data_IF_115399626626
#
_entry.id   IF_115399626626
#
_cell.length_a   1.000
_cell.length_b   1.000
_cell.length_c   1.000
_cell.angle_alpha   90.00
_cell.angle_beta   90.00
_cell.angle_gamma   90.00
#
_symmetry.space_group_name_H-M   'P 1'
#
loop_
_entity.id
_entity.type
_entity.pdbx_description
1 polymer ?
#
# COMPACT_ATOMS: atom_id res chain seq x y z
N UNK A 1 17.66 34.30 100.07
CA UNK A 1 18.06 34.79 98.34
C UNK A 1 18.10 33.85 97.45
N UNK A 2 16.83 34.26 96.22
CA UNK A 2 15.79 33.65 95.02
C UNK A 2 17.09 33.64 94.17
N UNK A 3 17.29 32.15 93.46
CA UNK A 3 17.71 32.29 92.18
C UNK A 3 16.36 32.38 91.29
N UNK A 4 17.17 32.56 90.43
CA UNK A 4 16.04 33.48 89.04
C UNK A 4 15.83 32.25 87.87
N UNK A 5 14.48 31.68 87.53
CA UNK A 5 14.33 30.94 86.52
C UNK A 5 14.09 31.64 85.36
N UNK A 6 14.96 30.60 84.09
CA UNK A 6 14.72 31.34 82.55
C UNK A 6 13.98 30.47 81.80
N UNK A 7 12.92 30.91 81.51
CA UNK A 7 12.02 30.17 80.48
C UNK A 7 12.85 30.28 79.36
N UNK A 8 12.99 29.03 78.42
CA UNK A 8 13.37 28.81 77.10
C UNK A 8 12.08 28.66 76.16
N UNK A 9 12.00 29.69 75.31
CA UNK A 9 10.61 29.46 74.60
C UNK A 9 11.19 28.57 73.26
N UNK A 10 10.82 27.80 73.05
CA UNK A 10 10.76 26.81 71.83
C UNK A 10 9.96 27.18 70.54
N UNK A 11 10.27 28.02 69.71
CA UNK A 11 9.52 28.25 68.13
C UNK A 11 9.41 27.25 67.54
N UNK A 12 8.80 26.22 67.09
CA UNK A 12 8.16 25.43 65.87
C UNK A 12 7.76 26.31 65.06
N UNK A 13 8.56 25.92 64.10
CA UNK A 13 8.32 26.61 62.65
C UNK A 13 7.81 25.72 61.58
N UNK A 14 6.32 25.66 61.78
CA UNK A 14 5.62 24.54 60.77
C UNK A 14 6.13 25.39 59.47
N UNK A 15 6.90 23.94 58.80
CA UNK A 15 6.82 24.72 57.03
C UNK A 15 5.78 24.31 56.47
N UNK A 16 4.57 24.83 56.00
CA UNK A 16 4.12 24.96 55.22
C UNK A 16 4.41 24.39 53.49
N UNK A 17 4.82 23.17 53.32
CA UNK A 17 4.78 22.65 52.11
C UNK A 17 3.42 22.82 51.20
N UNK A 18 3.63 24.10 50.14
CA UNK A 18 2.96 23.91 49.06
C UNK A 18 3.04 22.86 47.98
N UNK A 19 2.11 21.61 48.05
CA UNK A 19 2.64 20.67 46.71
C UNK A 19 1.58 21.52 45.89
N UNK A 20 2.20 22.00 44.67
CA UNK A 20 2.15 22.67 43.36
C UNK A 20 1.48 21.78 42.51
N UNK A 21 0.17 20.82 42.68
CA UNK A 21 -0.19 20.35 41.93
C UNK A 21 -0.30 20.75 40.81
N UNK A 22 0.81 20.66 39.42
CA UNK A 22 0.47 20.54 38.19
C UNK A 22 -0.72 20.47 37.55
N UNK A 23 -2.05 21.19 36.89
CA UNK A 23 -2.76 20.50 36.50
C UNK A 23 -2.64 19.31 35.65
N UNK A 24 -2.76 18.41 35.95
CA UNK A 24 -3.51 16.69 35.26
C UNK A 24 -4.14 17.22 34.41
N UNK A 25 -3.34 17.33 32.55
CA UNK A 25 -4.43 17.44 31.81
C UNK A 25 -5.01 16.26 31.76
N UNK A 26 -6.57 16.12 32.14
CA UNK A 26 -7.36 15.00 31.96
C UNK A 26 -6.70 14.37 30.60
N UNK A 27 -5.99 13.45 30.08
CA UNK A 27 -5.68 12.78 29.19
C UNK A 27 -7.57 11.67 28.27
N UNK A 28 -8.00 12.57 27.84
CA UNK A 28 -8.90 12.07 26.91
C UNK A 28 -9.04 10.52 27.17
N UNK A 29 -9.71 9.70 27.51
CA UNK A 29 -10.09 8.79 27.27
C UNK A 29 -10.93 7.91 26.05
N UNK A 30 -11.36 9.00 25.30
CA UNK A 30 -11.58 8.95 23.96
C UNK A 30 -10.39 7.98 22.82
N UNK A 31 -10.91 7.26 22.01
CA UNK A 31 -10.06 6.22 21.30
C UNK A 31 -9.69 7.07 20.36
N UNK A 32 -8.92 6.78 20.05
CA UNK A 32 -8.02 7.09 18.42
C UNK A 32 -8.61 6.48 17.50
N UNK A 33 -9.42 7.66 16.87
CA UNK A 33 -9.89 6.70 15.54
C UNK A 33 -8.96 6.86 14.18
N UNK A 34 -9.16 5.87 13.92
CA UNK A 34 -8.57 6.07 12.01
C UNK A 34 -9.51 5.63 11.07
N UNK A 35 -10.22 6.64 10.39
CA UNK A 35 -10.62 6.65 9.18
C UNK A 35 -10.46 5.50 8.23
N UNK A 36 -11.01 4.56 7.21
CA UNK A 36 -10.85 3.52 6.44
C UNK A 36 -11.92 4.14 5.42
N UNK A 37 -11.06 4.85 4.05
CA UNK A 37 -12.31 4.98 3.76
C UNK A 37 -11.68 3.75 2.23
N UNK A 38 -12.31 2.79 1.28
CA UNK A 38 -12.12 1.68 1.05
C UNK A 38 -13.22 1.53 -0.38
N UNK A 39 -12.56 0.63 -1.10
CA UNK A 39 -13.48 -0.06 -2.29
C UNK A 39 -13.67 -1.54 -1.58
N UNK A 40 -14.86 -1.61 -0.49
CA UNK A 40 -14.90 -3.05 0.18
C UNK A 40 -16.13 -3.79 -0.36
N UNK A 41 -16.09 -3.77 -1.95
CA UNK A 41 -16.74 -4.62 -2.59
C UNK A 41 -15.69 -5.04 -3.66
N UNK A 42 -14.88 -4.37 -3.92
CA UNK A 42 -13.80 -4.66 -4.79
C UNK A 42 -12.68 -5.55 -4.74
N UNK A 43 -11.99 -6.35 -5.23
CA UNK A 43 -11.26 -7.52 -4.80
C UNK A 43 -10.06 -7.77 -4.72
N UNK A 44 -9.39 -6.09 -4.88
CA UNK A 44 -8.55 -5.05 -4.35
C UNK A 44 -8.79 -4.62 -3.33
N UNK A 45 -9.13 -4.03 -3.05
CA UNK A 45 -10.20 -3.43 -1.78
C UNK A 45 -10.22 -3.42 -0.31
N UNK A 46 -11.06 -4.56 -0.54
CA UNK A 46 -11.77 -5.55 -0.06
C UNK A 46 -10.99 -5.61 1.64
N UNK A 47 -9.73 -5.79 1.65
CA UNK A 47 -9.17 -6.55 2.16
C UNK A 47 -8.54 -4.96 3.31
N UNK A 48 -8.80 -4.09 2.98
CA UNK A 48 -8.31 -2.92 3.73
C UNK A 48 -8.98 -2.72 5.16
N UNK A 49 -10.03 -3.01 5.23
CA UNK A 49 -10.42 -2.91 6.75
C UNK A 49 -10.19 -3.70 7.49
N UNK A 50 -9.99 -4.67 6.94
CA UNK A 50 -10.28 -6.30 7.59
C UNK A 50 -8.31 -6.58 8.44
N UNK A 51 -7.10 -5.36 7.15
CA UNK A 51 -5.90 -5.30 8.07
C UNK A 51 -5.89 -4.07 8.96
N UNK A 52 -6.23 -3.33 8.72
CA UNK A 52 -6.19 -2.09 9.27
C UNK A 52 -7.22 -2.26 10.71
N UNK A 53 -8.28 -3.32 10.89
CA UNK A 53 -8.72 -3.92 12.21
C UNK A 53 -7.75 -4.87 12.94
N UNK A 54 -7.10 -5.91 11.94
CA UNK A 54 -6.03 -6.42 13.03
C UNK A 54 -5.20 -5.75 13.75
N UNK A 55 -4.53 -4.56 12.89
CA UNK A 55 -3.42 -3.51 13.50
C UNK A 55 -4.28 -3.10 15.04
N UNK A 56 -5.23 -2.97 14.78
CA UNK A 56 -6.19 -1.74 15.74
C UNK A 56 -6.04 -3.07 17.02
N UNK A 57 -6.65 -4.34 17.17
CA UNK A 57 -6.70 -4.81 17.77
C UNK A 57 -5.72 -5.61 18.69
N UNK A 58 -4.57 -5.75 17.75
CA UNK A 58 -3.14 -5.87 18.37
C UNK A 58 -2.73 -5.23 19.02
N UNK A 59 -2.89 -3.69 18.64
CA UNK A 59 -2.11 -2.70 19.18
C UNK A 59 -3.15 -2.55 20.85
N UNK A 60 -4.55 -2.56 20.56
CA UNK A 60 -5.46 -2.20 21.83
C UNK A 60 -4.77 -3.67 22.78
N UNK A 61 -4.80 -4.82 22.24
CA UNK A 61 -4.24 -5.94 22.93
C UNK A 61 -3.17 -5.99 24.20
N UNK A 62 -2.18 -4.87 23.60
CA UNK A 62 -1.18 -4.53 23.95
C UNK A 62 -1.41 -3.29 25.28
N UNK A 63 -2.46 -2.74 25.41
CA UNK A 63 -2.77 -1.58 26.18
C UNK A 63 -3.10 -0.30 25.23
N UNK A 64 -3.44 -0.17 24.02
CA UNK A 64 -3.37 1.11 23.33
C UNK A 64 -2.58 2.11 23.25
N UNK A 65 -2.35 3.23 22.50
CA UNK A 65 -1.90 4.48 22.48
C UNK A 65 -2.23 5.05 22.78
N UNK A 66 -0.89 5.66 23.82
CA UNK A 66 -1.26 6.60 25.22
C UNK A 66 -2.30 6.61 26.01
N UNK A 67 -2.31 5.64 26.33
CA UNK A 67 -3.66 5.00 27.32
C UNK A 67 -5.15 5.00 26.90
N UNK A 68 -5.31 5.05 25.48
CA UNK A 68 -6.77 5.35 24.63
C UNK A 68 -6.20 3.90 23.66
N UNK A 69 -7.68 3.25 23.27
CA UNK A 69 -7.84 2.61 22.06
C UNK A 69 -7.21 2.92 21.25
N UNK A 70 -7.64 1.95 19.77
CA UNK A 70 -7.01 2.44 18.50
C UNK A 70 -8.75 2.37 17.74
N UNK A 71 -9.46 2.81 17.19
CA UNK A 71 -10.74 1.94 16.44
C UNK A 71 -10.60 2.40 15.36
N UNK A 72 -10.76 1.73 14.38
CA UNK A 72 -11.18 1.40 12.72
C UNK A 72 -12.84 2.29 12.63
N UNK A 73 -12.49 3.35 11.66
CA UNK A 73 -14.19 3.64 11.28
C UNK A 73 -13.79 3.54 9.74
N UNK A 74 -14.66 2.39 8.95
CA UNK A 74 -14.81 2.34 8.17
C UNK A 74 -16.20 2.58 7.18
N UNK A 75 -15.18 3.67 5.97
CA UNK A 75 -16.23 3.76 4.80
C UNK A 75 -16.59 2.78 3.58
N UNK A 76 -17.29 2.79 2.83
CA UNK A 76 -17.43 2.03 1.65
C UNK A 76 -18.07 3.78 1.08
N UNK A 77 -16.71 3.71 -0.58
CA UNK A 77 -16.35 4.51 -1.13
C UNK A 77 -16.87 4.34 -2.99
N UNK A 78 -17.60 2.93 -2.71
CA UNK A 78 -18.14 2.19 -4.28
C UNK A 78 -17.33 2.77 -5.49
N UNK A 79 -15.95 2.62 -5.22
CA UNK A 79 -14.78 3.67 -5.75
C UNK A 79 -14.97 4.85 -6.78
N UNK A 80 -15.45 5.68 -5.60
CA UNK A 80 -16.17 6.60 -6.63
C UNK A 80 -15.40 7.62 -5.93
N UNK A 81 -14.63 8.71 -6.37
CA UNK A 81 -13.88 10.09 -5.75
C UNK A 81 -15.60 10.69 -5.23
N UNK A 82 -16.45 11.15 -5.67
CA UNK A 82 -16.97 11.53 -5.13
C UNK A 82 -17.53 11.32 -3.59
N UNK A 83 -18.32 9.76 -3.88
CA UNK A 83 -18.35 9.48 -2.35
C UNK A 83 -17.12 9.48 -1.20
N UNK A 84 -15.87 9.38 -2.21
CA UNK A 84 -14.89 9.20 -1.19
C UNK A 84 -14.73 10.72 -0.28
N UNK A 85 -15.19 11.81 -1.53
CA UNK A 85 -14.51 13.25 -0.19
C UNK A 85 -15.78 13.49 0.45
N UNK A 86 -17.11 12.95 -0.16
CA UNK A 86 -18.20 12.85 0.93
C UNK A 86 -17.59 12.04 2.69
N UNK A 87 -17.37 10.75 2.09
CA UNK A 87 -16.60 9.68 3.44
C UNK A 87 -15.49 10.68 3.95
N UNK A 88 -14.99 11.42 3.84
CA UNK A 88 -13.78 12.17 3.70
C UNK A 88 -14.07 12.90 4.80
N UNK A 89 -15.19 13.93 4.23
CA UNK A 89 -15.51 15.25 5.48
C UNK A 89 -16.49 14.93 6.65
N UNK A 90 -16.82 13.74 6.25
CA UNK A 90 -17.29 13.32 7.09
C UNK A 90 -16.62 12.08 8.56
N UNK A 91 -15.62 11.81 7.77
CA UNK A 91 -14.83 10.95 8.87
C UNK A 91 -13.81 12.30 9.65
N UNK A 92 -13.80 13.71 9.15
CA UNK A 92 -13.25 14.66 10.16
C UNK A 92 -13.95 15.11 10.64
N UNK A 93 -15.24 16.15 10.03
CA UNK A 93 -16.17 16.82 10.89
C UNK A 93 -17.33 16.07 11.89
N UNK A 94 -17.46 15.08 11.71
CA UNK A 94 -18.65 14.19 12.33
C UNK A 94 -17.40 13.20 12.94
N UNK A 95 -16.88 12.25 12.47
CA UNK A 95 -16.54 10.93 13.54
C UNK A 95 -15.18 11.47 14.48
N UNK A 96 -14.79 12.42 13.69
CA UNK A 96 -13.42 13.24 14.53
C UNK A 96 -12.43 12.07 14.47
N UNK A 97 -11.88 11.56 13.11
CA UNK A 97 -10.98 10.86 12.90
C UNK A 97 -9.62 11.61 13.11
N UNK A 98 -8.64 10.59 13.29
CA UNK A 98 -7.26 11.37 13.89
C UNK A 98 -6.24 11.34 12.36
N UNK A 99 -6.36 10.04 11.78
CA UNK A 99 -5.95 10.09 10.35
C UNK A 99 -6.73 9.62 9.84
N UNK A 100 -6.52 9.55 8.36
CA UNK A 100 -7.30 8.50 6.83
C UNK A 100 -6.72 7.53 6.15
N UNK A 101 -6.73 6.36 6.36
CA UNK A 101 -6.17 5.80 4.88
C UNK A 101 -7.08 5.63 4.33
N UNK A 102 -6.55 6.01 2.98
CA UNK A 102 -7.95 5.79 1.91
C UNK A 102 -7.08 5.02 0.37
N UNK A 103 -7.69 4.54 -0.28
CA UNK A 103 -8.18 3.93 -1.29
C UNK A 103 -6.89 3.43 -2.09
N UNK A 104 -6.68 2.29 -3.01
CA UNK A 104 -5.91 1.86 -3.99
C UNK A 104 -6.20 2.36 -5.32
N UNK A 105 -7.22 3.50 -5.17
CA UNK A 105 -7.82 3.87 -6.48
C UNK A 105 -6.89 5.43 -6.91
N UNK A 106 -5.82 5.71 -7.70
CA UNK A 106 -4.96 6.69 -7.45
C UNK A 106 -5.91 8.09 -7.98
N UNK A 107 -7.28 8.23 -8.76
CA UNK A 107 -7.92 9.37 -8.98
C UNK A 107 -8.51 9.43 -7.77
N UNK A 108 -9.12 8.49 -6.96
CA UNK A 108 -9.68 8.96 -6.03
C UNK A 108 -8.82 9.62 -4.65
N UNK A 109 -7.68 9.14 -4.45
CA UNK A 109 -6.51 9.74 -3.72
C UNK A 109 -6.54 11.56 -4.15
N UNK A 110 -6.58 11.55 -5.37
CA UNK A 110 -5.80 12.53 -6.08
C UNK A 110 -6.98 13.68 -5.82
N UNK A 111 -8.08 12.99 -5.75
CA UNK A 111 -9.54 14.03 -5.56
C UNK A 111 -9.36 14.40 -3.75
N UNK A 112 -8.50 13.32 -3.11
CA UNK A 112 -8.87 13.67 -1.67
C UNK A 112 -7.75 14.45 -1.10
N UNK A 113 -6.66 14.77 -1.81
CA UNK A 113 -5.83 15.81 -1.54
C UNK A 113 -5.52 17.38 -0.74
N UNK A 114 -6.23 17.75 -1.83
CA UNK A 114 -7.06 18.90 -1.13
C UNK A 114 -7.85 19.34 -0.17
N UNK A 115 -8.04 18.12 -0.06
CA UNK A 115 -9.32 17.93 1.61
C UNK A 115 -8.61 17.64 2.36
N UNK A 116 -7.57 16.64 2.58
CA UNK A 116 -6.78 16.53 3.50
C UNK A 116 -5.53 18.05 3.34
N UNK A 117 -5.48 18.75 2.60
CA UNK A 117 -4.01 19.62 2.80
C UNK A 117 -5.40 20.94 3.71
N UNK A 118 -6.30 21.50 2.79
CA UNK A 118 -7.79 21.99 3.49
C UNK A 118 -7.95 21.80 5.27
N UNK A 119 -8.00 20.54 5.14
CA UNK A 119 -8.62 20.00 6.50
C UNK A 119 -7.09 19.50 7.64
N UNK A 120 -5.91 20.04 6.67
CA UNK A 120 -5.20 19.37 7.87
C UNK A 120 -5.00 17.94 8.37
N UNK A 121 -5.35 16.88 7.35
CA UNK A 121 -5.78 15.35 7.98
C UNK A 121 -4.81 14.74 7.26
N UNK A 122 -3.76 14.16 8.17
CA UNK A 122 -3.25 13.12 7.63
C UNK A 122 -3.65 11.89 6.93
N UNK A 123 -3.60 11.54 5.48
CA UNK A 123 -3.93 10.89 4.24
C UNK A 123 -3.08 9.75 4.24
N UNK A 124 -3.12 8.50 4.11
CA UNK A 124 -2.74 7.54 3.40
C UNK A 124 -2.75 6.80 2.94
N UNK A 125 -2.43 6.54 1.69
CA UNK A 125 -2.84 5.65 0.55
C UNK A 125 -2.56 4.15 0.81
N UNK A 126 -3.46 2.91 0.85
CA UNK A 126 -2.88 1.86 1.04
C UNK A 126 -2.59 1.00 -0.51
N UNK A 127 -2.51 2.04 -1.41
CA UNK A 127 -2.64 0.51 -2.62
C UNK A 127 -2.44 1.76 -3.83
N UNK A 128 -2.72 3.25 -4.15
CA UNK A 128 -2.98 3.61 -5.08
C UNK A 128 -1.11 4.31 -5.51
N UNK A 129 -1.17 4.24 -6.83
CA UNK A 129 0.58 4.50 -7.04
C UNK A 129 0.50 5.11 -8.01
N UNK A 130 -0.06 6.36 -8.73
CA UNK A 130 0.28 7.12 -9.18
C UNK A 130 1.50 8.12 -9.00
N UNK A 131 2.53 8.57 -9.33
CA UNK A 131 3.71 9.49 -9.10
C UNK A 131 2.83 10.87 -8.87
N UNK A 132 1.72 11.20 -9.56
CA UNK A 132 1.42 12.53 -9.37
C UNK A 132 0.92 13.14 -7.59
N UNK A 133 0.74 11.90 -6.67
CA UNK A 133 0.87 12.31 -5.66
C UNK A 133 1.53 12.68 -5.17
N UNK A 134 2.80 12.13 -5.24
CA UNK A 134 3.96 12.64 -4.97
C UNK A 134 4.35 13.59 -5.64
N UNK A 135 3.85 13.80 -6.22
CA UNK A 135 4.75 15.17 -7.32
C UNK A 135 3.66 16.44 -6.90
N UNK A 136 2.42 15.93 -6.52
CA UNK A 136 1.45 17.12 -5.73
C UNK A 136 2.26 17.47 -4.41
N UNK A 137 2.96 16.92 -3.32
CA UNK A 137 3.32 17.01 -1.87
C UNK A 137 4.60 17.94 -2.42
N UNK A 138 5.71 17.39 -3.06
CA UNK A 138 7.14 18.28 -3.78
C UNK A 138 6.94 19.33 -4.36
N UNK A 139 5.69 19.54 -4.76
CA UNK A 139 5.92 20.95 -5.47
C UNK A 139 4.91 22.02 -4.86
N UNK A 140 4.23 21.68 -3.79
CA UNK A 140 3.75 22.90 -3.09
C UNK A 140 3.67 21.97 -1.16
N UNK A 141 4.96 21.27 -1.02
CA UNK A 141 5.07 20.74 0.70
C UNK A 141 4.36 21.65 1.67
N UNK A 142 4.24 23.17 2.22
CA UNK A 142 3.80 23.24 3.00
C UNK A 142 2.12 23.05 2.89
N UNK A 143 1.57 23.44 1.67
CA UNK A 143 0.31 22.78 1.57
C UNK A 143 -0.07 21.43 1.53
N UNK A 144 0.59 20.78 1.19
CA UNK A 144 0.25 19.32 0.41
C UNK A 144 0.73 18.33 1.49
N UNK A 145 1.61 18.47 2.34
CA UNK A 145 2.69 17.50 3.07
C UNK A 145 1.80 17.03 4.23
N UNK A 146 0.54 17.02 4.40
CA UNK A 146 -0.50 16.00 4.76
C UNK A 146 -0.75 14.53 4.40
N UNK A 147 -0.46 14.76 3.06
CA UNK A 147 -0.55 12.97 2.29
C UNK A 147 1.00 12.41 2.15
N UNK A 148 0.34 11.06 2.82
CA UNK A 148 1.78 10.46 2.26
C UNK A 148 1.24 8.79 1.40
N UNK A 149 2.08 8.73 0.89
CA UNK A 149 2.03 7.54 -0.34
C UNK A 149 2.76 6.22 0.37
N UNK A 150 1.59 5.31 0.81
CA UNK A 150 2.27 4.10 1.72
C UNK A 150 2.13 2.84 0.77
N UNK A 151 2.04 3.15 -0.27
CA UNK A 151 2.47 1.93 -1.56
C UNK A 151 4.07 2.63 -2.41
N UNK A 152 4.12 1.39 -3.32
CA UNK A 152 4.96 1.49 -4.28
C UNK A 152 4.42 2.19 -5.44
N UNK A 153 5.20 3.79 -5.81
CA UNK A 153 4.75 4.77 -6.77
C UNK A 153 4.95 3.66 -8.03
N UNK A 154 4.38 4.45 -9.16
CA UNK A 154 4.20 3.71 -10.22
C UNK A 154 5.77 3.87 -10.91
N UNK A 155 6.50 4.45 -10.88
CA UNK A 155 8.07 4.16 -11.13
C UNK A 155 8.73 3.33 -10.61
N UNK A 156 8.69 3.56 -9.42
CA UNK A 156 9.29 2.03 -8.43
C UNK A 156 8.62 0.54 -9.19
N UNK A 157 7.39 0.69 -9.08
CA UNK A 157 6.16 -0.72 -10.06
C UNK A 157 7.15 -0.61 -11.43
N UNK A 158 7.78 0.00 -12.19
CA UNK A 158 8.29 -0.16 -13.06
C UNK A 158 9.45 -0.49 -13.19
N UNK A 159 10.38 0.17 -12.27
CA UNK A 159 11.68 -0.46 -12.44
C UNK A 159 12.17 -1.64 -11.70
N UNK A 160 10.67 -2.24 -10.59
CA UNK A 160 11.08 -3.63 -9.83
C UNK A 160 10.66 -4.48 -11.58
N UNK A 161 9.82 -4.30 -11.62
CA UNK A 161 9.08 -5.15 -13.28
C UNK A 161 10.27 -4.97 -14.49
N UNK A 162 10.92 -4.32 -14.50
CA UNK A 162 11.71 -4.47 -15.36
C UNK A 162 13.17 -4.98 -14.89
N UNK A 163 13.25 -5.05 -13.72
CA UNK A 163 14.60 -5.93 -12.99
C UNK A 163 14.22 -7.42 -13.11
N UNK A 164 12.98 -7.33 -12.61
CA UNK A 164 12.11 -9.09 -12.61
C UNK A 164 12.26 -9.65 -14.36
N UNK A 165 11.84 -8.76 -15.04
CA UNK A 165 12.19 -8.72 -16.38
C UNK A 165 13.61 -9.39 -17.26
N UNK A 166 14.60 -8.44 -16.31
CA UNK A 166 15.71 -8.78 -16.85
C UNK A 166 16.31 -10.27 -16.32
N UNK A 167 15.98 -10.46 -15.44
CA UNK A 167 16.55 -11.63 -14.72
C UNK A 167 15.06 -13.01 -15.06
N UNK A 168 14.02 -12.76 -15.39
CA UNK A 168 13.61 -13.89 -15.92
C UNK A 168 13.30 -14.02 -17.31
N UNK A 169 13.08 -12.77 -17.91
CA UNK A 169 12.20 -13.26 -19.22
C UNK A 169 13.87 -12.51 -20.46
N UNK A 170 14.70 -11.68 -19.65
CA UNK A 170 15.58 -12.11 -20.77
C UNK A 170 17.30 -13.14 -20.44
N UNK A 171 17.52 -13.35 -19.10
CA UNK A 171 18.81 -13.45 -19.04
C UNK A 171 18.42 -15.42 -18.96
N UNK A 172 17.32 -15.37 -18.39
CA UNK A 172 16.72 -16.68 -18.42
C UNK A 172 16.36 -17.47 -19.42
N UNK A 173 14.87 -16.83 -20.36
CA UNK A 173 14.18 -17.38 -21.36
C UNK A 173 14.86 -16.89 -22.61
N UNK A 174 15.27 -16.04 -22.80
CA UNK A 174 16.53 -15.13 -23.65
C UNK A 174 14.96 -14.55 -25.13
N UNK A 175 14.33 -13.86 -24.27
CA UNK A 175 13.12 -12.95 -24.96
C UNK A 175 13.89 -11.75 -25.22
N UNK A 176 13.27 -11.21 -26.55
CA UNK A 176 14.22 -9.97 -27.02
C UNK A 176 13.09 -8.68 -27.40
N UNK A 177 11.86 -8.99 -27.33
CA UNK A 177 10.23 -8.51 -27.83
C UNK A 177 9.37 -8.45 -26.54
N UNK A 178 8.78 -7.24 -26.54
CA UNK A 178 7.76 -6.69 -25.84
C UNK A 178 6.59 -6.47 -26.39
N UNK A 179 5.57 -6.14 -25.96
CA UNK A 179 4.46 -5.21 -26.28
C UNK A 179 3.90 -4.85 -25.12
N UNK A 180 3.56 -3.25 -23.94
CA UNK A 180 3.10 -2.74 -23.31
C UNK A 180 1.83 -3.25 -23.48
N UNK A 181 1.23 -3.50 -23.06
CA UNK A 181 -0.73 -3.88 -22.62
C UNK A 181 -1.08 -3.16 -21.56
N UNK A 182 -1.45 -1.70 -20.91
CA UNK A 182 -1.95 -0.77 -19.75
C UNK A 182 -3.53 -0.19 -20.05
N UNK A 183 -4.30 -0.23 -19.09
CA UNK A 183 -5.16 0.47 -18.94
C UNK A 183 -5.20 2.18 -18.76
N UNK A 184 -6.40 2.78 -18.97
CA UNK A 184 -6.15 4.13 -19.21
C UNK A 184 -5.75 4.89 -18.05
N UNK A 185 -5.62 4.74 -17.15
CA UNK A 185 -5.63 5.27 -15.40
C UNK A 185 -4.67 6.22 -15.19
N UNK A 186 -5.03 6.96 -14.10
CA UNK A 186 -4.02 7.80 -13.50
C UNK A 186 -2.44 7.45 -12.55
N UNK A 187 -2.55 6.07 -12.52
CA UNK A 187 -1.61 5.00 -12.09
C UNK A 187 -0.33 4.22 -13.39
N UNK A 188 -1.35 4.81 -14.18
CA UNK A 188 -0.68 3.83 -15.53
C UNK A 188 0.21 4.39 -16.31
N UNK A 189 0.42 6.07 -16.31
CA UNK A 189 0.33 7.06 -17.09
C UNK A 189 1.99 6.97 -16.91
N UNK A 190 2.43 7.00 -15.60
CA UNK A 190 3.56 6.93 -15.42
C UNK A 190 4.42 5.42 -14.95
N UNK A 191 3.53 4.90 -14.93
CA UNK A 191 4.17 3.25 -15.21
C UNK A 191 4.67 3.42 -16.75
N UNK A 192 3.67 3.69 -17.41
CA UNK A 192 4.54 3.21 -19.26
C UNK A 192 5.56 4.02 -19.52
N UNK A 193 5.68 5.14 -18.97
CA UNK A 193 6.73 6.04 -18.78
C UNK A 193 8.10 5.62 -18.86
N UNK A 194 7.73 4.32 -17.37
CA UNK A 194 8.91 3.91 -16.83
C UNK A 194 9.04 2.19 -17.85
N UNK A 195 8.05 2.14 -17.93
CA UNK A 195 8.24 0.99 -19.02
C UNK A 195 9.00 1.66 -20.46
N UNK A 196 8.50 2.26 -20.91
CA UNK A 196 8.98 2.83 -22.43
C UNK A 196 10.78 3.32 -21.99
N UNK A 197 11.14 3.45 -20.93
CA UNK A 197 12.35 3.90 -20.54
C UNK A 197 13.37 2.31 -19.80
N UNK A 198 12.98 1.73 -19.55
CA UNK A 198 13.16 0.52 -18.65
C UNK A 198 13.42 -0.95 -19.16
N UNK A 199 13.03 -0.88 -20.30
CA UNK A 199 11.89 -2.45 -20.56
C UNK A 199 13.07 -2.40 -22.10
N UNK A 200 13.75 -1.46 -22.67
CA UNK A 200 15.00 -1.61 -23.80
C UNK A 200 16.30 -1.71 -23.04
N UNK A 201 16.69 -1.01 -21.41
CA UNK A 201 18.27 -1.01 -20.73
C UNK A 201 17.91 -2.60 -20.44
N UNK A 202 16.88 -2.97 -20.12
CA UNK A 202 16.45 -4.52 -19.50
C UNK A 202 16.96 -5.96 -20.49
N UNK A 203 17.08 -5.36 -21.85
CA UNK A 203 16.80 -5.90 -23.01
C UNK A 203 16.15 -6.56 -23.80
N UNK A 204 14.51 -5.84 -23.77
CA UNK A 204 13.48 -6.33 -24.42
C UNK A 204 13.21 -4.96 -25.35
N UNK A 205 13.15 -5.16 -26.63
CA UNK A 205 12.47 -4.12 -27.52
C UNK A 205 11.36 -3.84 -27.46
N UNK A 206 10.30 -2.73 -27.19
CA UNK A 206 8.97 -2.39 -26.95
C UNK A 206 8.64 -2.44 -29.01
N UNK A 207 7.65 -3.36 -29.11
CA UNK A 207 7.36 -3.51 -30.51
C UNK A 207 5.90 -2.85 -30.71
N UNK A 208 5.10 -2.45 -29.82
CA UNK A 208 3.47 -2.32 -29.49
C UNK A 208 3.54 -1.87 -28.25
N UNK A 209 2.71 -0.61 -28.20
CA UNK A 209 2.18 -0.20 -26.90
C UNK A 209 0.54 0.04 -26.94
N UNK A 210 -0.45 -0.78 -26.53
CA UNK A 210 -1.95 -0.46 -26.16
C UNK A 210 -2.23 -0.02 -24.82
N UNK A 211 -2.78 0.95 -25.07
CA UNK A 211 -3.53 1.61 -24.05
C UNK A 211 -5.02 1.47 -24.48
N UNK A 212 -6.04 1.05 -23.34
CA UNK A 212 -7.77 0.92 -23.41
C UNK A 212 -8.57 1.24 -22.04
N UNK A 213 -9.68 1.65 -22.48
CA UNK A 213 -10.20 2.27 -21.27
C UNK A 213 -10.68 0.94 -20.20
N UNK A 214 -10.71 1.83 -18.80
CA UNK A 214 -11.10 0.49 -17.68
C UNK A 214 -11.82 0.14 -17.79
N UNK A 215 -13.42 0.74 -18.51
CA UNK A 215 -14.24 -0.16 -18.99
C UNK A 215 -14.30 -1.02 -20.24
N UNK A 216 -13.80 -1.50 -21.16
CA UNK A 216 -13.16 -2.69 -21.76
C UNK A 216 -13.38 -3.76 -21.09
N UNK A 217 -14.59 -4.32 -21.79
CA UNK A 217 -15.17 -5.46 -21.76
C UNK A 217 -14.78 -6.63 -22.65
N UNK A 218 -14.05 -6.62 -23.70
CA UNK A 218 -13.47 -7.50 -24.81
C UNK A 218 -12.06 -7.09 -25.38
N UNK A 219 -11.33 -8.27 -25.32
CA UNK A 219 -10.18 -7.79 -25.59
C UNK A 219 -9.29 -8.62 -26.19
N UNK A 220 -10.43 -9.33 -27.05
CA UNK A 220 -9.96 -9.84 -28.48
C UNK A 220 -9.43 -8.88 -29.21
N UNK A 221 -9.85 -7.32 -29.48
CA UNK A 221 -9.01 -6.66 -30.98
C UNK A 221 -7.55 -6.32 -30.37
N UNK A 222 -7.72 -6.55 -28.95
CA UNK A 222 -6.74 -6.27 -28.34
C UNK A 222 -5.72 -7.24 -28.57
N UNK A 223 -5.83 -8.46 -28.04
CA UNK A 223 -4.75 -9.28 -28.27
C UNK A 223 -4.47 -9.88 -29.81
N UNK A 224 -5.26 -9.33 -30.81
CA UNK A 224 -5.36 -9.38 -31.94
C UNK A 224 -4.50 -8.55 -32.73
N UNK A 225 -4.27 -6.88 -32.25
CA UNK A 225 -3.42 -6.48 -32.59
C UNK A 225 -1.95 -6.86 -32.10
N UNK A 226 -1.69 -6.99 -30.82
CA UNK A 226 -0.80 -7.21 -29.81
C UNK A 226 -0.09 -8.97 -30.80
N UNK A 227 -0.62 -9.87 -31.14
CA UNK A 227 -0.27 -10.96 -31.94
C UNK A 227 0.52 -10.61 -33.49
N UNK A 228 -0.45 -9.92 -33.91
CA UNK A 228 0.38 -9.49 -35.13
C UNK A 228 2.02 -8.72 -35.22
N UNK A 229 2.33 -8.25 -33.90
CA UNK A 229 3.05 -7.99 -33.91
C UNK A 229 4.23 -8.97 -33.41
N UNK A 230 3.99 -9.84 -33.27
CA UNK A 230 4.65 -10.77 -32.34
C UNK A 230 5.64 -10.61 -31.39
N UNK A 231 5.27 -10.09 -30.27
CA UNK A 231 5.81 -9.79 -29.45
C UNK A 231 6.46 -10.91 -28.54
N UNK A 232 7.66 -11.35 -27.90
CA UNK A 232 7.54 -12.82 -27.04
C UNK A 232 7.23 -12.51 -25.35
N UNK A 233 6.62 -11.60 -25.01
CA UNK A 233 6.06 -10.96 -23.83
C UNK A 233 5.14 -9.98 -24.14
N UNK A 234 3.40 -9.57 -23.33
CA UNK A 234 2.76 -8.87 -23.31
C UNK A 234 3.31 -8.61 -21.56
N UNK A 235 3.82 -7.19 -21.33
CA UNK A 235 3.82 -6.89 -19.87
C UNK A 235 2.47 -5.77 -19.89
N UNK A 236 2.03 -6.08 -18.52
CA UNK A 236 0.95 -5.37 -18.18
C UNK A 236 1.10 -4.44 -17.13
N UNK A 237 -0.01 -3.19 -17.28
CA UNK A 237 -0.49 -2.48 -16.59
C UNK A 237 -1.61 -2.19 -16.23
N UNK A 238 -2.39 -3.29 -14.88
CA UNK A 238 -3.73 -4.02 -15.46
C UNK A 238 -4.45 -3.57 -13.81
N UNK A 239 -5.17 -3.11 -13.63
CA UNK A 239 -5.96 -3.18 -12.51
C UNK A 239 -7.73 -2.49 -12.13
N UNK A 240 -8.30 -1.77 -13.14
CA UNK A 240 -9.65 -1.45 -12.97
C UNK A 240 -10.37 -1.97 -13.95
N UNK A 241 -10.15 -3.24 -14.56
CA UNK A 241 -11.34 -3.97 -15.87
C UNK A 241 -11.30 -5.43 -15.11
N UNK A 242 -11.32 -5.57 -13.70
CA UNK A 242 -11.14 -7.22 -13.12
C UNK A 242 -10.60 -8.07 -13.60
N UNK A 243 -11.48 -9.41 -14.13
CA UNK A 243 -10.71 -10.73 -14.02
C UNK A 243 -10.34 -10.82 -15.88
N UNK A 244 -11.25 -10.15 -16.88
CA UNK A 244 -11.15 -10.28 -18.20
C UNK A 244 -10.00 -10.18 -19.15
N UNK A 245 -9.06 -9.76 -18.60
CA UNK A 245 -7.96 -9.50 -19.59
C UNK A 245 -7.20 -11.46 -19.35
N UNK A 246 -7.59 -11.74 -18.29
CA UNK A 246 -7.30 -12.97 -17.95
C UNK A 246 -7.84 -14.20 -18.52
N UNK A 247 -9.37 -13.90 -18.27
CA UNK A 247 -9.91 -14.88 -18.90
C UNK A 247 -9.85 -15.29 -20.59
N UNK A 248 -9.67 -14.06 -20.86
CA UNK A 248 -10.08 -13.90 -22.58
C UNK A 248 -8.22 -14.35 -23.13
N UNK A 249 -7.75 -13.85 -22.28
CA UNK A 249 -6.46 -14.43 -23.07
C UNK A 249 -6.52 -15.97 -22.71
N UNK A 250 -6.85 -16.67 -21.54
CA UNK A 250 -6.65 -18.14 -21.37
C UNK A 250 -7.95 -18.73 -22.62
N UNK A 251 -9.28 -18.30 -22.57
CA UNK A 251 -9.65 -19.02 -23.68
C UNK A 251 -9.83 -18.77 -24.65
N UNK A 252 -9.12 -17.48 -25.40
CA UNK A 252 -8.69 -17.08 -26.78
C UNK A 252 -7.32 -18.07 -27.61
N UNK A 253 -6.69 -18.02 -26.10
CA UNK A 253 -5.60 -19.46 -26.18
C UNK A 253 -4.05 -18.35 -26.45
N UNK A 254 -4.07 -17.37 -26.29
CA UNK A 254 -3.34 -16.10 -27.10
C UNK A 254 -1.86 -16.79 -27.04
N UNK A 255 -1.01 -17.45 -27.76
CA UNK A 255 0.17 -17.63 -27.68
C UNK A 255 1.54 -16.61 -27.16
N UNK A 256 1.43 -15.60 -26.59
CA UNK A 256 2.25 -14.88 -26.20
C UNK A 256 1.65 -14.62 -24.22
N UNK A 257 3.07 -15.32 -23.62
CA UNK A 257 2.76 -15.06 -22.11
C UNK A 257 2.77 -13.90 -21.54
N UNK A 258 2.20 -13.52 -20.55
CA UNK A 258 2.04 -12.01 -19.98
C UNK A 258 3.02 -12.22 -18.60
N UNK A 259 3.30 -10.79 -18.33
CA UNK A 259 4.53 -10.63 -17.07
C UNK A 259 3.94 -8.92 -16.68
N UNK A 260 4.39 -8.73 -15.62
CA UNK A 260 4.37 -7.16 -15.23
C UNK A 260 3.46 -7.38 -14.15
N UNK A 261 2.27 -6.22 -13.98
CA UNK A 261 1.20 -6.33 -13.37
C UNK A 261 0.20 -5.99 -13.54
N UNK A 262 -0.89 -6.79 -12.92
CA UNK A 262 -2.03 -7.37 -12.54
C UNK A 262 -2.33 -7.25 -11.04
N UNK A 263 -2.94 -6.30 -10.55
CA UNK A 263 -3.72 -5.86 -9.29
C UNK A 263 -4.60 -7.11 -9.17
N UNK A 264 -5.75 -7.56 -9.87
CA UNK A 264 -6.59 -8.30 -9.54
C UNK A 264 -5.91 -9.88 -9.11
N UNK A 265 -5.02 -10.12 -9.33
CA UNK A 265 -3.73 -11.10 -9.57
C UNK A 265 -3.37 -11.38 -7.91
N UNK A 266 -3.38 -10.33 -7.32
CA UNK A 266 -2.78 -10.04 -6.08
C UNK A 266 -3.73 -9.98 -4.97
N UNK A 267 -5.22 -10.54 -5.39
CA UNK A 267 -5.97 -11.30 -4.23
C UNK A 267 -5.96 -12.74 -4.13
N UNK A 268 -5.82 -13.45 -2.93
CA UNK A 268 -6.34 -14.97 -2.84
C UNK A 268 -7.53 -15.57 -3.48
N UNK A 269 -8.34 -15.25 -4.14
CA UNK A 269 -10.02 -15.16 -5.03
C UNK A 269 -9.52 -15.29 -6.12
N UNK A 270 -8.74 -14.53 -6.75
CA UNK A 270 -8.18 -14.54 -8.43
C UNK A 270 -8.61 -16.06 -9.30
N UNK A 271 -7.66 -17.01 -8.27
CA UNK A 271 -7.89 -18.01 -9.18
C UNK A 271 -9.52 -18.88 -9.05
N UNK A 272 -10.37 -18.48 -8.22
CA UNK A 272 -11.70 -18.60 -7.77
C UNK A 272 -12.42 -18.04 -9.27
N UNK A 273 -12.29 -16.75 -9.08
CA UNK A 273 -12.49 -15.42 -9.89
C UNK A 273 -12.47 -16.21 -11.33
N UNK A 274 -11.80 -16.02 -11.73
CA UNK A 274 -10.94 -16.30 -12.95
C UNK A 274 -11.36 -17.91 -13.73
N UNK A 275 -11.99 -18.73 -12.45
CA UNK A 275 -12.36 -20.44 -13.05
C UNK A 275 -11.23 -20.84 -13.35
N UNK A 276 -9.63 -20.91 -12.80
CA UNK A 276 -8.81 -21.21 -13.14
C UNK A 276 -8.08 -20.88 -14.21
N UNK A 277 -8.53 -19.58 -14.92
CA UNK A 277 -7.91 -19.11 -15.81
C UNK A 277 -6.58 -18.34 -15.92
N UNK A 278 -6.29 -17.83 -14.16
CA UNK A 278 -5.14 -17.26 -13.89
C UNK A 278 -4.12 -18.45 -13.87
N UNK A 279 -3.86 -19.34 -14.36
CA UNK A 279 -2.72 -20.62 -14.45
C UNK A 279 -1.33 -19.92 -15.21
N UNK A 280 -0.70 -19.65 -14.79
CA UNK A 280 0.33 -18.87 -15.58
C UNK A 280 0.47 -17.32 -15.54
N UNK A 281 -0.36 -16.88 -14.70
CA UNK A 281 -0.14 -15.48 -14.72
C UNK A 281 0.38 -15.08 -13.48
N UNK A 282 1.61 -14.34 -13.52
CA UNK A 282 2.79 -13.66 -12.95
C UNK A 282 1.77 -12.05 -12.24
N UNK A 283 2.57 -11.75 -11.64
CA UNK A 283 2.48 -10.20 -10.99
C UNK A 283 2.82 -9.84 -10.31
N UNK A 284 3.61 -8.65 -10.31
CA UNK A 284 4.53 -7.85 -8.98
C UNK A 284 3.78 -7.71 -8.01
N UNK A 285 4.28 -7.85 -7.09
CA UNK A 285 2.96 -7.98 -5.26
C UNK A 285 4.26 -7.46 -4.32
N UNK A 286 3.76 -6.35 -3.33
CA UNK A 286 4.76 -6.17 -2.47
C UNK A 286 4.63 -7.75 -1.03
N UNK A 287 3.98 -8.36 -1.17
CA UNK A 287 3.48 -9.37 -0.33
C UNK A 287 3.23 -10.99 -0.90
N UNK A 288 3.28 -11.60 0.18
CA UNK A 288 2.09 -13.02 -0.50
C UNK A 288 2.41 -14.14 0.52
N UNK A 289 0.99 -14.83 1.37
CA UNK A 289 0.53 -15.21 2.40
C UNK A 289 1.75 -16.33 2.43
N UNK A 290 2.41 -17.24 1.97
CA UNK A 290 2.90 -18.12 2.38
C UNK A 290 4.77 -17.59 2.17
N UNK A 291 5.47 -16.65 1.64
CA UNK A 291 6.77 -16.03 1.70
C UNK A 291 7.01 -15.09 2.85
N UNK A 292 7.92 -15.20 3.39
CA UNK A 292 8.12 -13.79 4.50
C UNK A 292 8.97 -13.12 3.90
N UNK A 293 8.51 -12.32 3.69
CA UNK A 293 9.45 -10.83 2.96
C UNK A 293 9.95 -10.49 4.89
N UNK A 294 9.56 -10.31 5.64
CA UNK A 294 9.82 -9.89 7.09
C UNK A 294 8.95 -10.71 8.11
N UNK A 295 9.56 -10.70 9.12
CA UNK A 295 9.11 -11.55 9.97
C UNK A 295 7.39 -11.39 10.37
N UNK A 296 6.77 -10.27 10.00
CA UNK A 296 5.64 -10.12 10.10
C UNK A 296 4.68 -10.72 8.96
N UNK A 297 5.14 -11.10 8.11
CA UNK A 297 4.42 -11.01 6.72
C UNK A 297 3.32 -12.38 7.37
N UNK A 298 4.27 -13.55 7.26
CA UNK A 298 3.26 -14.77 7.52
C UNK A 298 2.05 -14.53 9.00
N UNK A 299 2.48 -13.97 9.80
CA UNK A 299 1.80 -13.70 10.66
C UNK A 299 0.67 -13.31 10.99
N UNK A 300 0.45 -12.14 10.24
CA UNK A 300 -0.21 -11.25 9.51
C UNK A 300 -1.24 -12.04 8.62
N UNK A 301 -0.62 -12.78 7.64
CA UNK A 301 -1.31 -13.06 6.53
C UNK A 301 -2.23 -14.59 7.33
N UNK A 302 -1.34 -15.24 8.21
CA UNK A 302 -2.49 -16.15 8.93
C UNK A 302 -3.42 -15.24 10.31
N UNK A 303 -2.93 -14.43 10.46
CA UNK A 303 -4.00 -14.10 11.43
C UNK A 303 -5.63 -13.27 10.88
N UNK A 304 -5.34 -12.78 9.49
CA UNK A 304 -6.14 -12.55 8.62
C UNK A 304 -6.90 -13.31 8.06
N UNK A 305 -6.22 -14.62 7.75
CA UNK A 305 -7.15 -15.75 7.06
C UNK A 305 -7.98 -16.38 8.28
N UNK A 306 -7.27 -16.40 9.36
CA UNK A 306 -8.17 -16.78 10.51
C UNK A 306 -9.26 -16.08 10.98
N UNK A 307 -9.80 -14.55 10.56
CA UNK A 307 -10.54 -13.71 11.08
C UNK A 307 -11.57 -14.07 9.94
N UNK A 308 -10.82 -13.62 8.81
CA UNK A 308 -11.52 -13.57 7.68
C UNK A 308 -11.72 -14.77 6.54
N UNK A 309 -11.50 -15.97 6.76
CA UNK A 309 -11.39 -17.09 6.04
C UNK A 309 -10.38 -17.46 4.71
N UNK A 310 -10.11 -16.06 4.53
CA UNK A 310 -8.91 -15.92 3.14
C UNK A 310 -7.73 -15.10 3.41
N UNK A 311 -7.07 -15.16 3.09
CA UNK A 311 -5.41 -14.09 2.95
C UNK A 311 -5.76 -13.10 2.33
N UNK A 312 -5.33 -11.84 2.63
CA UNK A 312 -5.70 -10.39 2.17
C UNK A 312 -4.88 -10.43 0.96
N UNK A 313 -5.94 -9.26 0.47
CA UNK A 313 -5.30 -9.09 -0.67
C UNK A 313 -4.04 -7.82 -0.61
N UNK A 314 -3.57 -7.53 -1.34
CA UNK A 314 -2.69 -6.49 -0.79
C UNK A 314 -2.84 -5.75 -0.33
N UNK A 315 -3.75 -5.07 -0.38
CA UNK A 315 -4.17 -3.75 0.61
C UNK A 315 -4.45 -4.05 2.27
N UNK A 316 -4.71 -5.27 2.13
CA UNK A 316 -4.43 -5.94 3.88
C UNK A 316 -3.19 -5.50 4.58
N UNK A 317 -2.17 -5.93 4.07
CA UNK A 317 -1.19 -5.68 4.41
C UNK A 317 -0.42 -4.54 4.38
N UNK A 318 -0.51 -3.52 3.60
CA UNK A 318 -0.07 -2.25 3.62
C UNK A 318 -0.77 -1.34 4.45
N UNK A 319 -2.20 -1.82 4.79
CA UNK A 319 -3.53 -0.71 5.89
C UNK A 319 -3.02 -1.33 7.15
N UNK A 320 -2.61 -2.84 7.09
CA UNK A 320 -1.72 -3.17 8.72
C UNK A 320 -0.43 -2.39 9.21
N UNK A 321 0.36 -2.03 8.04
CA UNK A 321 1.46 -1.82 8.26
C UNK A 321 1.19 -0.17 8.11
N UNK A 322 0.18 0.67 8.04
CA UNK A 322 -0.19 1.74 7.80
C UNK A 322 -0.76 2.17 9.31
N UNK A 323 -1.56 1.65 9.95
CA UNK A 323 -1.99 1.93 11.00
C UNK A 323 -0.91 1.32 12.40
N UNK A 324 0.05 0.54 12.20
CA UNK A 324 1.30 0.54 13.29
C UNK A 324 2.00 1.98 12.72
N UNK A 325 2.52 2.03 11.68
CA UNK A 325 3.52 3.63 11.69
C UNK A 325 2.64 5.22 12.05
N UNK A 326 1.07 4.88 11.76
CA UNK A 326 0.62 6.11 12.28
C UNK A 326 0.58 5.78 13.77
N UNK A 327 -0.15 4.80 14.17
CA UNK A 327 0.12 4.98 16.07
C UNK A 327 1.42 5.01 16.63
N UNK A 328 2.10 4.42 16.02
CA UNK A 328 3.86 5.40 16.64
C UNK A 328 4.27 6.59 16.43
N UNK A 329 3.85 6.98 15.08
CA UNK A 329 3.95 8.23 15.24
C UNK A 329 3.01 9.16 15.72
N UNK A 330 1.56 8.97 16.44
CA UNK A 330 1.25 9.41 17.69
C UNK A 330 1.92 9.29 18.87
N UNK A 331 2.18 7.71 18.86
CA UNK A 331 2.99 7.82 20.56
C UNK A 331 4.21 8.71 20.40
N UNK A 332 4.90 8.98 19.70
CA UNK A 332 6.06 9.76 19.36
C UNK A 332 5.97 11.37 19.24
N UNK A 333 4.92 11.55 19.06
CA UNK A 333 4.26 13.03 18.97
C UNK A 333 3.52 13.27 20.53
N UNK A 334 3.16 12.36 21.16
CA UNK A 334 2.13 12.45 22.07
C UNK A 334 1.37 13.52 22.21
N UNK A 335 0.46 13.04 20.85
CA UNK A 335 -0.36 14.23 20.61
C UNK A 335 -1.29 13.58 19.02
N UNK A 336 -2.77 13.89 19.02
CA UNK A 336 -3.11 13.67 17.44
C UNK A 336 -3.22 14.83 16.86
N UNK A 337 -2.62 15.63 17.42
CA UNK A 337 -2.41 17.28 16.38
C UNK A 337 -1.47 17.19 15.02
N UNK A 338 -2.88 17.20 14.06
CA UNK A 338 -2.01 17.27 12.62
C UNK A 338 -0.83 17.27 12.76
N UNK A 339 -0.05 18.78 12.18
CA UNK A 339 1.21 18.94 12.39
C UNK A 339 2.44 18.15 13.12
N UNK A 340 2.19 17.86 14.18
CA UNK A 340 2.93 16.92 14.92
C UNK A 340 2.99 15.64 14.49
N UNK A 341 2.01 14.79 14.00
CA UNK A 341 1.98 13.45 13.60
C UNK A 341 2.46 13.24 12.29
N UNK A 342 2.40 14.75 11.02
CA UNK A 342 3.26 14.41 9.85
C UNK A 342 4.34 14.65 10.22
N UNK A 343 5.24 15.53 11.03
CA UNK A 343 6.37 15.50 11.26
C UNK A 343 6.90 14.20 12.34
N UNK A 344 5.95 13.15 12.70
CA UNK A 344 6.70 12.30 13.68
C UNK A 344 6.45 10.74 12.23
N UNK A 345 5.33 10.95 11.22
CA UNK A 345 5.19 10.19 10.44
C UNK A 345 6.52 9.93 9.32
N UNK A 346 6.64 11.46 8.90
CA UNK A 346 8.19 11.55 7.95
C UNK A 346 9.31 10.61 8.77
N UNK A 347 9.70 10.91 9.94
CA UNK A 347 10.24 9.92 11.07
C UNK A 347 10.18 8.67 10.72
N UNK A 348 9.20 7.86 9.92
CA UNK A 348 9.30 6.59 9.99
C UNK A 348 10.10 5.71 9.47
N UNK A 349 10.86 5.01 10.32
CA UNK A 349 11.45 3.61 10.24
C UNK A 349 10.80 2.52 11.04
N UNK A 350 10.03 1.71 9.87
CA UNK A 350 9.14 0.56 10.66
C UNK A 350 9.41 -0.72 9.80
N UNK A 351 9.64 -1.65 10.85
CA UNK A 351 9.70 -2.90 10.07
C UNK A 351 8.26 -3.52 9.43
N UNK A 352 7.67 -3.49 8.67
CA UNK A 352 6.08 -3.70 8.11
C UNK A 352 6.19 -4.86 7.76
N UNK A 353 5.03 -5.43 7.47
CA UNK A 353 4.71 -6.88 6.85
C UNK A 353 5.61 -7.34 5.10
N UNK A 354 5.35 -5.49 4.38
CA UNK A 354 5.68 -5.85 3.20
C UNK A 354 6.87 -5.31 3.15
N UNK A 355 7.93 -4.99 4.35
CA UNK A 355 9.22 -4.65 4.11
C UNK A 355 9.68 -3.59 5.21
N UNK A 356 10.91 -2.77 5.27
CA UNK A 356 11.50 -1.97 5.79
C UNK A 356 10.50 -0.23 5.37
N UNK A 357 9.62 0.12 6.29
CA UNK A 357 8.75 1.37 5.49
C UNK A 357 9.94 2.17 5.73
N UNK A 358 10.14 3.39 5.17
CA UNK A 358 10.76 4.75 5.33
C UNK A 358 10.32 5.30 3.94
N UNK A 359 9.92 6.85 4.44
CA UNK A 359 9.51 7.80 3.63
C UNK A 359 10.33 8.72 3.00
N UNK A 360 10.56 9.05 1.52
CA UNK A 360 11.50 9.82 0.88
C UNK A 360 10.95 11.42 1.84
N UNK A 361 12.15 11.94 1.85
CA UNK A 361 11.85 13.38 2.20
C UNK A 361 11.09 14.65 1.26
N UNK A 362 11.13 16.07 2.16
CA UNK A 362 10.45 16.63 1.27
C UNK A 362 11.37 17.32 0.04
N UNK A 363 12.64 17.18 -0.18
CA UNK A 363 13.29 17.33 -1.08
C UNK A 363 13.59 17.02 -2.56
N UNK A 364 13.42 15.54 -1.79
CA UNK A 364 12.86 14.23 -2.99
C UNK A 364 11.87 14.55 -4.15
N UNK A 365 11.68 13.93 -5.38
CA UNK A 365 10.54 14.17 -6.14
C UNK A 365 9.20 13.46 -5.91
N UNK A 366 10.12 12.07 -5.05
CA UNK A 366 9.01 11.17 -4.51
C UNK A 366 8.74 11.54 -2.90
N UNK A 367 8.39 12.71 -2.55
CA UNK A 367 7.80 13.28 -1.28
C UNK A 367 6.73 12.67 -1.00
N UNK A 368 7.09 12.07 0.53
CA UNK A 368 6.23 11.03 1.23
C UNK A 368 5.65 9.99 0.27
N UNK A 369 6.57 9.34 -0.28
CA UNK A 369 6.59 8.02 -1.35
C UNK A 369 7.44 7.16 -0.15
N UNK A 370 7.05 5.95 -0.06
CA UNK A 370 7.71 4.57 0.55
C UNK A 370 8.95 4.74 -0.10
N UNK A 371 9.91 4.13 0.46
CA UNK A 371 10.90 4.32 -0.46
C UNK A 371 11.35 2.76 -0.55
N UNK A 372 12.04 2.33 -2.11
CA UNK A 372 11.53 1.26 -2.63
C UNK A 372 13.17 0.82 -2.51
N UNK A 373 13.48 -0.53 -3.28
CA UNK A 373 14.56 -1.30 -3.67
C UNK A 373 15.32 -1.92 -2.26
N UNK A 374 16.74 -2.53 -2.64
CA UNK A 374 17.92 -3.12 -1.58
C UNK A 374 17.31 -2.60 -0.04
N UNK A 375 16.87 -2.86 1.27
CA UNK A 375 16.84 -2.49 2.23
C UNK A 375 15.86 -1.53 3.20
N UNK A 376 14.89 -1.24 2.11
CA UNK A 376 13.62 -0.81 2.02
C UNK A 376 12.20 -2.12 1.56
N UNK A 377 11.60 -1.48 0.62
CA UNK A 377 10.39 -2.24 0.27
C UNK A 377 10.83 -2.76 -1.02
N UNK A 378 11.27 -3.93 -1.62
CA UNK A 378 11.75 -4.52 -2.54
C UNK A 378 10.63 -5.11 -3.27
N UNK A 379 9.76 -5.59 -3.16
CA UNK A 379 8.67 -6.25 -3.87
C UNK A 379 8.93 -7.14 -4.48
N UNK A 380 8.43 -8.59 -5.00
CA UNK A 380 8.31 -9.89 -5.71
C UNK A 380 8.04 -9.83 -6.72
N UNK A 381 8.42 -10.61 -7.72
CA UNK A 381 7.24 -11.19 -8.73
C UNK A 381 6.92 -12.70 -7.91
N UNK A 382 5.42 -13.09 -8.20
CA UNK A 382 5.08 -14.67 -8.01
C UNK A 382 4.18 -14.49 -9.29
N UNK A 383 3.50 -15.89 -9.50
CA UNK A 383 3.07 -16.47 -10.53
C UNK A 383 1.87 -17.45 -10.12
N UNK A 384 0.94 -17.37 -10.67
CA UNK A 384 -0.50 -17.95 -10.18
C UNK A 384 0.34 -19.54 -10.93
N UNK A 385 -0.27 -20.81 -9.56
CA UNK A 385 0.59 -22.15 -10.70
C UNK A 385 -0.10 -23.05 -9.49
N UNK A 386 -1.01 -23.71 -10.07
CA UNK A 386 -1.93 -25.08 -9.67
C UNK A 386 -2.89 -23.81 -7.92
N UNK A 387 -3.59 -23.14 -8.58
CA UNK A 387 -4.22 -22.47 -7.32
C UNK A 387 -3.64 -21.47 -6.28
N UNK A 388 -1.96 -21.82 -6.34
CA UNK A 388 -1.24 -21.04 -5.37
C UNK A 388 -0.30 -19.90 -6.15
N UNK A 389 -0.07 -18.39 -5.33
CA UNK A 389 0.74 -17.74 -5.59
C UNK A 389 1.92 -18.78 -5.41
N UNK A 390 3.08 -18.79 -6.54
CA UNK A 390 4.09 -19.05 -6.05
C UNK A 390 5.28 -18.08 -6.40
N UNK A 391 6.03 -17.75 -5.61
CA UNK A 391 6.84 -16.34 -5.93
C UNK A 391 7.97 -17.11 -6.96
N UNK A 392 8.49 -16.16 -7.90
CA UNK A 392 9.62 -16.70 -8.38
C UNK A 392 10.58 -15.55 -8.85
N UNK A 393 10.72 -14.08 -8.48
CA UNK A 393 11.46 -13.14 -8.33
C UNK A 393 11.53 -12.52 -7.10
N UNK A 394 12.51 -12.41 -6.59
CA UNK A 394 13.42 -12.77 -6.77
C UNK A 394 14.29 -13.52 -6.06
N UNK A 395 15.30 -14.61 -6.42
CA UNK A 395 15.76 -15.94 -6.60
C UNK A 395 16.13 -16.01 -5.07
N UNK A 396 16.43 -15.35 -3.96
CA UNK A 396 16.53 -14.97 -2.46
C UNK A 396 15.21 -15.93 -2.05
N UNK A 397 14.36 -15.29 -2.61
CA UNK A 397 12.62 -15.95 -2.09
C UNK A 397 12.26 -16.57 -3.28
N UNK A 398 12.77 -17.09 -4.11
CA UNK A 398 11.92 -17.86 -4.72
C UNK A 398 11.60 -19.60 -4.60
N UNK A 399 10.21 -19.81 -4.76
CA UNK A 399 9.58 -20.86 -4.58
C UNK A 399 9.36 -21.64 -5.82
N UNK A 400 9.33 -21.07 -6.74
CA UNK A 400 9.57 -21.83 -8.13
C UNK A 400 10.11 -20.97 -9.33
N UNK A 401 9.96 -21.92 -10.64
CA UNK A 401 10.27 -20.80 -11.21
C UNK A 401 8.78 -20.83 -12.49
N UNK A 402 9.61 -19.86 -13.44
CA UNK A 402 7.93 -19.31 -14.60
C UNK A 402 7.61 -21.00 -15.16
N UNK A 403 6.15 -20.99 -15.08
CA UNK A 403 5.83 -22.09 -15.85
C UNK A 403 4.86 -21.52 -16.78
N UNK A 404 4.25 -21.80 -17.85
CA UNK A 404 3.57 -20.90 -19.10
C UNK A 404 2.54 -22.51 -19.09
N UNK A 405 1.27 -22.19 -19.95
CA UNK A 405 -0.06 -23.30 -19.95
C UNK A 405 0.60 -23.54 -21.93
N UNK A 406 0.09 -24.47 -21.93
CA UNK A 406 0.63 -25.23 -22.98
C UNK A 406 0.18 -24.78 -24.45
N UNK A 407 -0.48 -23.46 -24.32
CA UNK A 407 -1.06 -22.80 -25.49
C UNK A 407 0.12 -21.63 -25.64
N UNK A 408 0.76 -21.35 -24.32
CA UNK A 408 1.81 -20.48 -24.53
C UNK A 408 2.91 -20.93 -25.64
N UNK A 409 3.37 -20.10 -26.98
CA UNK A 409 4.77 -20.76 -27.57
C UNK A 409 5.60 -19.79 -27.41
N UNK A 410 7.15 -20.13 -26.76
CA UNK A 410 8.06 -19.44 -26.30
C UNK A 410 8.65 -19.21 -27.79
N UNK A 411 9.15 -18.20 -27.93
CA UNK A 411 9.74 -18.23 -29.29
C UNK A 411 11.11 -19.08 -28.57
N UNK A 412 12.45 -19.85 -29.72
CA UNK A 412 12.79 -20.41 -29.63
C UNK A 412 14.88 -19.91 -30.13
#
# INVERSE_FOLDING_TARGET
MRPSTILSGSFLASALALCLAAPAYAQSNDPIKIGVIAEVQSIAGAATPGGAQIAADEINAKGGILGRKVEIVTYDNKSSSADSVRAFQRAVSEDKVSAVIASYISEVVLALEPWAARLKMPLITPGAASNEITKAIHNDYEKNKYTFHGYLTSAAQAQLVCDAAKDLLVDKLKFKTVAIMSEDAAWTKPLDVGYEACLPKAGLKVVEHVRFSPDTTDFTPIFNNIEGKKPDVIVTGISHVGVQPTVQWKNQQVPIPMFGISAQALSPTFWKDTNGAADGIPSLAVATPDVAVTSKTKPFAAAFKAKFGSPPAYTGYTAYDEVYFITEAIKRAGSTDPDKMVAEIEKTDYEGAIGRIQFYGKDDEFTHGIKSGPGAVTGLVFQWQDSKQVVVWPEKIAEGKLKFPNFVKLSQ
#
